data_IF_869885832596
#
_entry.id   IF_869885832596
#
_cell.length_a   1.000
_cell.length_b   1.000
_cell.length_c   1.000
_cell.angle_alpha   90.00
_cell.angle_beta   90.00
_cell.angle_gamma   90.00
#
_symmetry.space_group_name_H-M   'P 1'
#
loop_
_entity.id
_entity.type
_entity.pdbx_description
1 polymer ?
#
# COMPACT_ATOMS: atom_id res chain seq x y z
N UNK A 1 -16.48 16.89 9.31
CA UNK A 1 -15.59 15.95 8.83
C UNK A 1 -14.99 15.21 9.54
N UNK A 2 -15.53 13.42 10.04
CA UNK A 2 -15.17 12.99 11.05
C UNK A 2 -13.61 13.10 11.64
N UNK A 3 -13.06 12.84 12.82
CA UNK A 3 -11.73 12.35 13.08
C UNK A 3 -11.34 11.28 12.60
N UNK A 4 -10.22 11.17 11.78
CA UNK A 4 -9.81 9.77 11.47
C UNK A 4 -9.10 9.22 12.85
N UNK A 5 -8.90 7.83 13.14
CA UNK A 5 -8.49 7.24 13.88
C UNK A 5 -7.28 6.92 13.62
N UNK A 6 -6.20 6.79 14.17
CA UNK A 6 -4.61 6.64 14.46
C UNK A 6 -4.33 5.91 13.01
N UNK A 7 -4.69 4.55 12.83
CA UNK A 7 -4.45 3.71 12.10
C UNK A 7 -5.03 4.65 10.46
N UNK A 8 -5.88 5.03 10.74
CA UNK A 8 -6.31 5.48 9.23
C UNK A 8 -5.15 6.49 8.60
N UNK A 9 -4.73 7.50 9.63
CA UNK A 9 -4.11 8.48 9.58
C UNK A 9 -2.60 7.60 9.06
N UNK A 10 -2.47 6.69 9.65
CA UNK A 10 -1.00 6.02 9.12
C UNK A 10 -1.17 5.63 7.78
N UNK A 11 -2.57 4.79 7.32
CA UNK A 11 -2.56 4.39 5.70
C UNK A 11 -2.57 5.51 5.00
N UNK A 12 -3.58 6.38 5.72
CA UNK A 12 -3.20 8.05 4.34
C UNK A 12 -1.68 8.77 4.28
N UNK A 13 -1.05 8.46 5.35
CA UNK A 13 0.62 9.12 5.12
C UNK A 13 1.12 8.12 4.46
N UNK A 14 0.85 6.56 4.59
CA UNK A 14 1.99 6.04 4.16
C UNK A 14 1.37 6.17 2.35
N UNK A 15 -0.12 5.81 1.77
CA UNK A 15 -0.49 6.07 0.60
C UNK A 15 -0.09 7.78 -0.15
N UNK A 16 0.23 8.75 0.78
CA UNK A 16 0.99 9.97 0.35
C UNK A 16 2.12 9.85 -0.08
N UNK A 17 3.25 9.07 0.82
CA UNK A 17 4.31 9.42 0.49
C UNK A 17 4.57 8.07 -0.84
N UNK A 18 4.29 6.88 -0.96
CA UNK A 18 4.26 6.45 -2.32
C UNK A 18 3.80 7.24 -3.65
N UNK A 19 2.80 7.82 -3.08
CA UNK A 19 2.08 9.01 -4.57
C UNK A 19 3.51 10.07 -4.82
N UNK A 20 4.28 10.40 -3.29
CA UNK A 20 5.22 11.35 -3.86
C UNK A 20 6.77 10.66 -4.21
N UNK A 21 6.58 9.39 -4.04
CA UNK A 21 7.48 8.25 -5.06
C UNK A 21 7.76 8.46 -6.58
N UNK A 22 6.27 8.08 -7.20
CA UNK A 22 5.63 7.70 -7.77
C UNK A 22 5.75 9.41 -9.32
N UNK A 23 6.17 10.20 -8.09
CA UNK A 23 6.25 11.59 -9.11
C UNK A 23 7.54 11.76 -9.39
N UNK A 24 8.64 10.97 -8.88
CA UNK A 24 10.13 10.55 -9.00
C UNK A 24 10.15 9.05 -10.53
N UNK A 25 8.54 8.53 -10.93
CA UNK A 25 9.06 7.73 -11.37
C UNK A 25 7.41 7.28 -12.38
N UNK A 26 7.02 7.84 -13.90
CA UNK A 26 6.17 8.29 -14.28
C UNK A 26 5.69 6.77 -14.68
N UNK A 27 3.79 6.49 -14.82
CA UNK A 27 3.27 5.28 -14.54
C UNK A 27 3.08 4.29 -13.55
N UNK A 28 3.66 5.01 -12.32
CA UNK A 28 3.69 4.38 -10.91
C UNK A 28 2.64 4.35 -10.58
N UNK A 29 1.95 5.81 -10.08
CA UNK A 29 0.67 6.53 -9.68
C UNK A 29 -0.20 5.71 -9.97
N UNK A 30 -1.16 5.86 -10.81
CA UNK A 30 -2.75 4.86 -11.32
C UNK A 30 -2.51 3.53 -10.88
N UNK A 31 -1.24 2.83 -10.91
CA UNK A 31 -0.54 1.61 -9.92
C UNK A 31 -1.05 1.82 -8.34
N UNK A 32 -0.56 2.90 -7.64
CA UNK A 32 -0.68 2.71 -6.83
C UNK A 32 -2.34 2.85 -6.23
N UNK A 33 -2.78 3.85 -7.29
CA UNK A 33 -4.58 4.43 -6.87
C UNK A 33 -4.76 3.41 -6.76
N UNK A 34 -4.50 2.29 -7.94
CA UNK A 34 -5.61 1.07 -7.68
C UNK A 34 -5.77 0.25 -6.80
N UNK A 35 -4.07 0.02 -6.60
CA UNK A 35 -3.88 -1.03 -5.28
C UNK A 35 -4.53 -0.39 -3.81
N UNK A 36 -4.43 0.40 -3.65
CA UNK A 36 -4.63 1.01 -2.48
C UNK A 36 -6.27 0.91 -2.33
N UNK A 37 -7.04 1.47 -3.58
CA UNK A 37 -8.59 1.23 -3.81
C UNK A 37 -9.27 -0.43 -3.13
N UNK A 38 -8.20 -0.99 -4.11
CA UNK A 38 -8.52 -2.94 -4.16
C UNK A 38 -8.45 -3.09 -2.79
N UNK A 39 -7.09 -2.45 -2.04
CA UNK A 39 -7.23 -3.12 -0.55
C UNK A 39 -8.47 -2.33 0.14
N UNK A 40 -8.89 -1.34 0.47
CA UNK A 40 -10.11 -0.77 0.47
C UNK A 40 -11.66 -1.13 0.38
N UNK A 41 -11.66 -2.01 -0.93
CA UNK A 41 -13.21 -2.34 -1.01
C UNK A 41 -12.41 -4.03 -0.02
N UNK A 42 -11.54 -4.57 -0.28
CA UNK A 42 -11.86 -6.00 -0.25
C UNK A 42 -11.79 -6.16 1.46
N UNK A 43 -10.86 -5.07 2.11
CA UNK A 43 -11.05 -5.19 3.58
C UNK A 43 -11.65 -4.68 4.40
N UNK A 44 -12.27 -5.23 5.10
CA UNK A 44 -13.52 -4.90 6.30
C UNK A 44 -12.78 -3.99 7.34
N UNK A 45 -12.95 -2.39 7.18
CA UNK A 45 -12.73 -1.97 8.53
C UNK A 45 -12.63 -1.75 9.70
N UNK A 46 -13.38 -3.34 10.43
CA UNK A 46 -13.14 -3.97 11.42
C UNK A 46 -12.32 -4.95 11.51
N UNK A 47 -11.90 -5.11 10.48
CA UNK A 47 -10.50 -6.40 10.22
C UNK A 47 -8.84 -5.53 10.88
N UNK A 48 -8.51 -5.10 11.87
CA UNK A 48 -7.75 -4.42 12.30
C UNK A 48 -6.31 -5.30 12.16
N UNK A 49 -6.40 -6.71 12.29
CA UNK A 49 -5.43 -7.15 11.85
C UNK A 49 -4.58 -7.34 10.53
N UNK A 50 -5.24 -7.73 9.93
CA UNK A 50 -5.40 -7.73 8.14
C UNK A 50 -4.97 -6.29 7.93
N UNK A 51 -5.73 -4.99 8.50
CA UNK A 51 -5.22 -3.67 7.88
C UNK A 51 -3.61 -3.17 8.47
N UNK A 52 -3.29 -4.03 9.96
CA UNK A 52 -2.01 -3.47 10.47
C UNK A 52 -0.74 -3.83 9.32
N UNK A 53 -1.21 -5.31 8.75
CA UNK A 53 -0.84 -6.30 7.97
C UNK A 53 0.03 -5.86 6.92
N UNK A 54 -0.92 -5.13 6.33
CA UNK A 54 -0.86 -4.23 4.86
C UNK A 54 -0.17 -3.10 5.03
N UNK A 55 -0.47 -2.48 6.29
CA UNK A 55 0.47 -1.18 7.02
C UNK A 55 1.76 -2.00 6.74
N UNK A 56 2.21 -2.70 7.66
CA UNK A 56 3.14 -3.20 7.84
C UNK A 56 4.45 -3.44 6.32
N UNK A 57 3.60 -4.17 5.65
CA UNK A 57 4.13 -4.88 4.65
C UNK A 57 4.19 -3.20 3.69
N UNK A 58 3.60 -2.35 3.37
CA UNK A 58 3.68 -1.25 2.70
C UNK A 58 4.41 -0.21 3.04
N UNK A 59 4.76 -0.20 4.23
CA UNK A 59 6.38 0.89 4.95
C UNK A 59 7.43 -0.22 4.79
N UNK A 60 7.89 -1.38 4.90
CA UNK A 60 8.63 -2.42 4.34
C UNK A 60 9.23 -2.08 2.66
N UNK A 61 7.98 -1.49 1.92
CA UNK A 61 8.22 -1.70 0.54
C UNK A 61 8.93 -0.39 0.46
N UNK A 62 8.21 0.69 1.30
CA UNK A 62 8.61 2.49 1.27
C UNK A 62 9.78 2.22 1.59
N UNK A 63 10.19 1.78 2.56
CA UNK A 63 11.56 2.08 2.82
C UNK A 63 12.55 1.28 2.07
N UNK A 64 12.70 -0.28 1.22
CA UNK A 64 13.01 -0.01 0.27
C UNK A 64 13.05 0.72 -0.98
N UNK A 65 12.30 1.30 -1.13
CA UNK A 65 12.28 2.47 -2.20
C UNK A 65 13.12 3.93 -1.51
N UNK A 66 12.93 3.48 -0.38
CA UNK A 66 13.89 5.34 -0.17
C UNK A 66 15.94 4.38 -0.15
N UNK A 67 16.18 3.86 0.10
CA UNK A 67 17.22 3.09 0.82
C UNK A 67 18.00 2.80 -0.54
N UNK A 68 17.24 2.16 -1.58
CA UNK A 68 17.97 1.57 -2.49
C UNK A 68 17.65 2.43 -3.77
N UNK A 69 18.62 2.24 -4.74
CA UNK A 69 18.40 3.03 -6.20
C UNK A 69 17.53 2.07 -7.45
N UNK A 70 16.61 1.46 -6.76
CA UNK A 70 15.83 0.36 -7.57
C UNK A 70 15.53 0.47 -8.70
N UNK A 71 16.01 0.48 -9.73
CA UNK A 71 15.43 0.53 -11.48
C UNK A 71 14.78 -0.89 -11.51
N UNK A 72 13.72 -0.65 -11.24
CA UNK A 72 12.28 -1.90 -11.30
C UNK A 72 11.62 -1.77 -10.23
N UNK A 73 10.39 -1.80 -10.74
CA UNK A 73 9.02 -2.18 -9.95
C UNK A 73 8.60 -3.41 -10.65
N UNK A 74 8.99 -4.42 -9.51
CA UNK A 74 8.45 -5.55 -9.43
C UNK A 74 7.32 -5.82 -8.29
N UNK A 75 6.17 -4.98 -8.74
CA UNK A 75 5.02 -4.45 -7.88
C UNK A 75 4.28 -5.78 -8.30
N UNK A 76 4.23 -6.94 -8.15
CA UNK A 76 3.37 -8.19 -8.39
C UNK A 76 2.73 -8.44 -7.52
N UNK A 77 1.67 -8.46 -7.42
CA UNK A 77 0.55 -8.55 -6.80
C UNK A 77 0.37 -10.43 -5.78
N UNK A 78 0.54 -10.22 -4.49
CA UNK A 78 0.50 -11.29 -4.19
C UNK A 78 -0.80 -12.17 -4.65
N UNK A 79 -0.92 -12.82 -5.72
CA UNK A 79 -1.65 -14.00 -5.85
C UNK A 79 -1.69 -14.48 -4.65
N UNK A 80 -3.04 -14.51 -3.52
CA UNK A 80 -3.29 -14.94 -3.01
C UNK A 80 -3.78 -16.73 -3.93
N UNK A 81 -2.63 -17.94 -4.00
CA UNK A 81 -3.42 -18.99 -3.87
C UNK A 81 -4.64 -19.14 -3.17
N UNK A 82 -5.66 -18.72 -4.15
CA UNK A 82 -6.85 -19.74 -3.81
C UNK A 82 -6.90 -20.81 -4.70
N UNK A 83 -5.88 -21.94 -4.31
CA UNK A 83 -6.13 -23.06 -4.61
C UNK A 83 -5.20 -23.98 -3.98
N UNK A 84 -5.85 -24.31 -2.83
CA UNK A 84 -5.62 -25.95 -2.08
C UNK A 84 -6.38 -26.23 -1.17
N UNK A 85 -7.29 -26.75 -2.21
CA UNK A 85 -8.41 -28.04 -1.41
C UNK A 85 -9.13 -27.49 -0.78
#
# INVERSE_FOLDING_TARGET
MGRHSKIQLQVLSLYKQFLRLSRQKPGLDDHIRSEFKKNARDMSRTDILHVEHALRRGQRQLKMFQGEQVKGMDVFTAVEDSDKK
#
